data_IF_453586725086
#
_entry.id   IF_453586725086
#
_cell.length_a   1.000
_cell.length_b   1.000
_cell.length_c   1.000
_cell.angle_alpha   90.00
_cell.angle_beta   90.00
_cell.angle_gamma   90.00
#
_symmetry.space_group_name_H-M   'P 1'
#
loop_
_entity.id
_entity.type
_entity.pdbx_description
1 polymer ?
#
# COMPACT_ATOMS: atom_id res chain seq x y z
N UNK A 1 -21.15 -10.07 0.59
CA UNK A 1 -20.10 -11.10 1.15
C UNK A 1 -21.25 -12.18 1.46
N UNK A 2 -20.97 -13.54 1.12
CA UNK A 2 -22.79 -14.13 1.40
C UNK A 2 -22.43 -14.77 2.43
N UNK A 3 -23.41 -14.01 3.42
CA UNK A 3 -23.33 -14.87 4.71
C UNK A 3 -24.18 -15.88 5.02
N UNK A 4 -23.57 -17.61 4.73
CA UNK A 4 -24.11 -18.85 5.25
C UNK A 4 -25.51 -19.07 5.73
N UNK A 5 -26.42 -19.06 5.29
CA UNK A 5 -28.17 -19.57 6.16
C UNK A 5 -27.96 -20.84 6.96
N UNK A 6 -28.36 -20.73 8.09
CA UNK A 6 -28.49 -22.11 8.99
C UNK A 6 -28.76 -23.54 8.59
N UNK A 7 -29.47 -23.23 7.39
CA UNK A 7 -29.48 -24.26 6.73
C UNK A 7 -28.95 -24.82 5.52
N UNK A 8 -27.83 -24.19 4.85
CA UNK A 8 -26.95 -24.54 4.22
C UNK A 8 -25.92 -25.28 5.35
N UNK A 9 -25.69 -24.55 6.53
CA UNK A 9 -24.48 -24.90 7.41
C UNK A 9 -24.60 -26.38 7.89
N UNK A 10 -26.13 -26.83 7.89
CA UNK A 10 -26.46 -28.06 8.39
C UNK A 10 -26.29 -29.14 6.78
N UNK A 11 -26.62 -28.69 6.27
CA UNK A 11 -26.62 -29.70 4.44
C UNK A 11 -24.92 -29.58 4.46
N UNK A 12 -24.18 -28.93 4.21
CA UNK A 12 -22.48 -28.92 4.11
C UNK A 12 -22.40 -30.19 4.96
N UNK A 13 -22.82 -29.48 6.42
CA UNK A 13 -22.13 -30.60 7.61
C UNK A 13 -23.04 -32.28 7.26
N UNK A 14 -24.09 -32.17 7.00
CA UNK A 14 -24.52 -33.44 6.56
C UNK A 14 -23.98 -34.41 5.54
N UNK A 15 -23.57 -33.66 4.30
CA UNK A 15 -22.72 -34.10 3.32
C UNK A 15 -20.95 -34.82 3.44
N UNK A 16 -20.56 -33.47 4.50
CA UNK A 16 -19.18 -33.89 5.20
C UNK A 16 -19.00 -34.92 6.16
N UNK A 17 -19.96 -35.41 7.16
CA UNK A 17 -20.73 -36.40 7.71
C UNK A 17 -20.39 -37.76 7.12
N UNK A 18 -21.58 -37.49 5.63
CA UNK A 18 -22.16 -39.06 5.38
C UNK A 18 -20.86 -39.30 4.38
N UNK A 19 -19.98 -38.55 4.13
CA UNK A 19 -18.71 -38.51 2.95
C UNK A 19 -17.56 -39.46 3.65
N UNK A 20 -17.54 -38.80 4.84
CA UNK A 20 -16.52 -38.96 6.18
C UNK A 20 -17.02 -41.20 6.80
N UNK A 21 -18.40 -40.96 6.84
CA UNK A 21 -18.55 -42.60 7.04
C UNK A 21 -18.60 -43.71 6.02
N UNK A 22 -18.37 -42.89 4.33
CA UNK A 22 -18.21 -43.40 3.30
C UNK A 22 -19.40 -43.99 2.91
N UNK A 23 -20.72 -43.52 3.56
CA UNK A 23 -21.96 -44.51 2.78
C UNK A 23 -22.93 -43.48 2.06
N UNK A 24 -23.01 -44.30 0.62
CA UNK A 24 -23.37 -43.76 -0.39
C UNK A 24 -24.38 -42.95 -0.62
N UNK A 25 -25.36 -44.23 0.28
CA UNK A 25 -27.08 -44.28 0.48
C UNK A 25 -27.18 -42.41 0.84
N UNK A 26 -26.51 -42.14 1.99
CA UNK A 26 -26.44 -40.82 2.86
C UNK A 26 -26.20 -39.98 2.25
N UNK A 27 -25.14 -39.95 1.48
CA UNK A 27 -24.44 -39.64 0.53
C UNK A 27 -25.04 -38.57 -0.54
N UNK A 28 -25.88 -39.66 -1.27
CA UNK A 28 -26.97 -39.50 -2.34
C UNK A 28 -28.08 -38.91 -1.98
N UNK A 29 -28.44 -38.92 -0.85
CA UNK A 29 -30.09 -38.46 -0.75
C UNK A 29 -29.40 -37.12 0.39
N UNK A 30 -28.13 -36.87 1.10
CA UNK A 30 -27.57 -35.46 0.78
C UNK A 30 -27.22 -34.72 -0.22
N UNK A 31 -27.32 -34.97 -1.33
CA UNK A 31 -26.71 -34.32 -2.57
C UNK A 31 -27.91 -33.67 -3.40
N UNK A 32 -29.03 -34.67 -3.51
CA UNK A 32 -30.27 -34.59 -3.74
C UNK A 32 -31.21 -33.17 -2.63
N UNK A 33 -30.96 -33.73 -1.36
CA UNK A 33 -31.79 -32.83 -0.76
C UNK A 33 -30.73 -31.26 -0.91
N UNK A 34 -29.95 -31.23 -1.01
CA UNK A 34 -28.89 -29.71 -1.04
C UNK A 34 -29.31 -29.53 -2.47
N UNK A 35 -29.64 -29.96 -3.70
CA UNK A 35 -30.40 -29.47 -4.43
C UNK A 35 -31.94 -28.68 -4.53
N UNK A 36 -32.30 -29.54 -4.14
CA UNK A 36 -33.98 -29.35 -3.69
C UNK A 36 -33.78 -28.28 -2.82
N UNK A 37 -33.45 -27.83 -2.19
CA UNK A 37 -33.40 -27.17 -1.02
C UNK A 37 -32.84 -25.66 -1.85
N UNK A 38 -32.06 -25.76 -2.47
CA UNK A 38 -31.44 -24.22 -3.31
C UNK A 38 -32.43 -24.30 -4.36
N UNK A 39 -33.10 -24.85 -4.78
CA UNK A 39 -34.47 -24.44 -6.12
C UNK A 39 -35.21 -24.40 -5.02
N UNK A 40 -35.19 -24.52 -3.52
CA UNK A 40 -36.36 -24.16 -3.42
C UNK A 40 -36.39 -22.29 -2.58
N UNK A 41 -34.88 -22.47 -2.21
CA UNK A 41 -34.60 -21.06 -1.71
C UNK A 41 -34.25 -20.05 -2.63
N UNK A 42 -33.66 -20.38 -3.75
CA UNK A 42 -32.43 -19.35 -4.43
C UNK A 42 -33.72 -17.86 -4.85
N UNK A 43 -33.05 -16.59 -4.44
CA UNK A 43 -33.73 -15.82 -5.04
C UNK A 43 -32.56 -14.86 -5.72
N UNK A 44 -32.32 -14.27 -7.10
CA UNK A 44 -31.27 -13.68 -7.64
C UNK A 44 -30.52 -12.75 -6.86
N UNK A 45 -31.53 -11.75 -6.31
CA UNK A 45 -30.77 -10.78 -5.54
C UNK A 45 -30.10 -11.17 -4.19
N UNK A 46 -30.42 -12.60 -3.64
CA UNK A 46 -30.08 -13.42 -2.51
C UNK A 46 -28.84 -14.10 -2.81
N UNK A 47 -27.42 -13.57 -2.92
CA UNK A 47 -26.55 -14.62 -3.46
C UNK A 47 -25.97 -15.57 -2.57
N UNK A 48 -26.38 -15.35 -1.12
CA UNK A 48 -26.01 -16.58 -0.11
C UNK A 48 -27.12 -17.31 -0.19
N UNK A 49 -28.35 -17.62 -0.72
CA UNK A 49 -28.92 -18.92 -0.83
C UNK A 49 -29.19 -19.07 -1.96
N UNK A 50 -28.09 -19.53 -3.01
CA UNK A 50 -27.82 -20.11 -3.96
C UNK A 50 -26.22 -20.84 -3.91
N UNK A 51 -25.95 -20.84 -5.00
CA UNK A 51 -24.57 -21.08 -5.66
C UNK A 51 -24.26 -22.54 -4.91
N UNK A 52 -24.20 -22.68 -3.42
CA UNK A 52 -23.57 -23.73 -2.24
C UNK A 52 -23.59 -24.96 -3.21
N UNK A 53 -24.67 -25.27 -3.46
CA UNK A 53 -24.30 -26.86 -4.19
C UNK A 53 -23.19 -26.77 -5.26
N UNK A 54 -23.33 -25.30 -6.27
CA UNK A 54 -22.00 -25.66 -7.00
C UNK A 54 -20.57 -25.64 -6.04
N UNK A 55 -20.82 -24.64 -5.51
CA UNK A 55 -19.17 -24.84 -4.77
C UNK A 55 -19.25 -26.31 -4.20
N UNK A 56 -20.01 -26.57 -3.37
CA UNK A 56 -19.88 -27.99 -2.56
C UNK A 56 -19.15 -29.07 -3.03
N UNK A 57 -20.06 -28.88 -4.47
CA UNK A 57 -19.98 -30.54 -4.95
C UNK A 57 -19.35 -30.03 -6.49
N UNK A 58 -19.30 -29.25 -7.35
CA UNK A 58 -18.58 -29.08 -8.80
C UNK A 58 -17.02 -28.71 -7.90
N UNK A 59 -16.89 -27.43 -7.48
CA UNK A 59 -15.86 -26.96 -6.99
C UNK A 59 -14.93 -27.84 -5.71
N UNK A 60 -16.16 -28.66 -5.30
CA UNK A 60 -15.63 -29.25 -4.26
C UNK A 60 -14.98 -31.03 -4.76
N UNK A 61 -15.22 -31.02 -5.90
CA UNK A 61 -15.03 -31.79 -6.85
C UNK A 61 -15.65 -33.58 -6.45
N UNK A 62 -16.90 -33.48 -6.30
CA UNK A 62 -17.81 -34.72 -5.46
C UNK A 62 -17.66 -35.93 -5.97
N UNK A 63 -17.09 -36.78 -6.22
CA UNK A 63 -17.21 -38.27 -6.87
C UNK A 63 -18.53 -38.76 -7.06
N UNK A 64 -19.34 -38.15 -6.41
CA UNK A 64 -20.58 -38.85 -6.19
C UNK A 64 -21.82 -38.38 -6.91
N UNK A 65 -21.43 -36.93 -7.67
CA UNK A 65 -22.04 -36.55 -8.24
C UNK A 65 -22.68 -37.24 -9.47
N UNK A 66 -24.04 -37.23 -9.98
CA UNK A 66 -24.11 -37.81 -11.25
C UNK A 66 -23.80 -36.99 -12.44
N UNK A 67 -23.64 -37.62 -13.72
CA UNK A 67 -23.70 -36.14 -14.57
C UNK A 67 -24.69 -35.64 -14.98
N UNK A 68 -25.71 -36.29 -14.90
CA UNK A 68 -27.18 -35.36 -14.97
C UNK A 68 -27.32 -34.12 -13.67
N UNK A 69 -27.14 -34.31 -12.44
CA UNK A 69 -26.18 -33.43 -11.39
C UNK A 69 -25.69 -32.17 -12.17
N UNK A 70 -24.68 -33.05 -12.06
CA UNK A 70 -23.14 -31.85 -12.72
C UNK A 70 -24.15 -31.17 -13.88
N UNK A 71 -24.83 -31.37 -14.66
CA UNK A 71 -25.07 -30.73 -16.00
C UNK A 71 -26.00 -29.50 -15.42
N UNK A 72 -27.32 -30.32 -14.69
CA UNK A 72 -27.75 -29.41 -13.96
C UNK A 72 -27.46 -27.84 -12.92
N UNK A 73 -26.24 -28.48 -12.38
CA UNK A 73 -25.93 -26.93 -11.77
C UNK A 73 -25.07 -26.33 -12.49
N UNK A 74 -23.91 -26.66 -13.46
CA UNK A 74 -23.63 -25.93 -14.49
C UNK A 74 -24.83 -24.68 -15.52
N UNK A 75 -25.81 -25.81 -15.66
CA UNK A 75 -27.00 -24.82 -16.44
C UNK A 75 -27.51 -24.06 -15.86
N UNK A 76 -28.14 -24.20 -14.49
CA UNK A 76 -28.62 -23.10 -13.34
C UNK A 76 -27.86 -22.28 -13.10
N UNK A 77 -26.63 -21.93 -12.85
CA UNK A 77 -25.59 -21.51 -12.61
C UNK A 77 -25.07 -19.75 -13.77
N UNK A 78 -25.15 -20.87 -15.10
CA UNK A 78 -24.90 -20.21 -16.36
C UNK A 78 -26.20 -19.35 -16.69
N UNK A 79 -27.77 -20.19 -16.19
CA UNK A 79 -28.75 -19.26 -16.39
C UNK A 79 -29.21 -18.25 -15.62
N UNK A 80 -28.25 -18.06 -14.34
CA UNK A 80 -28.47 -17.12 -13.23
C UNK A 80 -27.50 -16.05 -13.66
N UNK A 81 -26.54 -16.59 -14.32
CA UNK A 81 -25.10 -15.64 -14.77
C UNK A 81 -25.83 -14.72 -15.56
N UNK A 82 -26.74 -15.07 -16.55
CA UNK A 82 -26.91 -14.15 -17.64
C UNK A 82 -28.07 -13.28 -17.36
N UNK A 83 -28.97 -13.81 -16.41
CA UNK A 83 -29.99 -13.16 -15.46
C UNK A 83 -29.47 -11.60 -14.64
N UNK A 84 -28.68 -12.29 -13.90
CA UNK A 84 -27.79 -11.86 -13.05
C UNK A 84 -26.84 -10.83 -13.02
N UNK A 85 -26.58 -10.71 -14.59
CA UNK A 85 -25.37 -9.52 -15.51
C UNK A 85 -25.82 -8.55 -15.85
N UNK A 86 -27.54 -8.16 -15.91
CA UNK A 86 -28.09 -7.01 -16.06
C UNK A 86 -28.69 -6.67 -14.78
N UNK A 87 -29.08 -5.70 -14.44
CA UNK A 87 -30.31 -4.84 -13.62
C UNK A 87 -30.09 -5.56 -11.81
N UNK A 88 -28.76 -6.17 -11.80
CA UNK A 88 -28.23 -6.65 -10.19
C UNK A 88 -27.23 -5.39 -10.16
N UNK A 89 -26.83 -6.13 -8.48
CA UNK A 89 -25.33 -5.17 -8.33
C UNK A 89 -24.22 -6.16 -8.81
N UNK A 90 -23.56 -5.66 -8.95
CA UNK A 90 -22.12 -6.68 -9.57
C UNK A 90 -21.89 -7.45 -8.95
N UNK A 91 -21.25 -7.78 -7.53
CA UNK A 91 -21.39 -8.27 -6.47
C UNK A 91 -22.07 -9.59 -6.67
N UNK A 92 -23.50 -9.39 -7.10
CA UNK A 92 -24.65 -10.83 -7.14
C UNK A 92 -24.05 -11.57 -9.03
N UNK A 93 -23.51 -10.82 -9.86
CA UNK A 93 -22.90 -11.24 -10.93
C UNK A 93 -21.79 -11.95 -10.79
N UNK A 94 -20.79 -11.49 -10.02
CA UNK A 94 -19.51 -12.25 -9.38
C UNK A 94 -19.76 -13.35 -8.31
N UNK A 95 -20.55 -13.52 -7.74
CA UNK A 95 -21.24 -14.55 -6.68
C UNK A 95 -21.29 -15.82 -8.23
N UNK A 96 -21.84 -15.57 -9.08
CA UNK A 96 -22.48 -16.59 -9.95
C UNK A 96 -21.05 -16.67 -11.26
N UNK A 97 -20.34 -15.77 -11.87
CA UNK A 97 -19.47 -15.93 -12.64
C UNK A 97 -18.00 -16.39 -12.11
N UNK A 98 -17.42 -16.13 -10.98
CA UNK A 98 -15.97 -16.21 -10.45
C UNK A 98 -16.26 -18.05 -10.08
N UNK A 99 -17.49 -18.77 -9.49
CA UNK A 99 -16.97 -19.83 -9.73
C UNK A 99 -17.56 -20.70 -10.86
N UNK A 100 -18.22 -20.39 -11.88
CA UNK A 100 -18.39 -20.51 -13.45
C UNK A 100 -17.07 -20.33 -13.75
N UNK A 101 -16.12 -19.11 -14.07
CA UNK A 101 -14.89 -19.64 -14.41
C UNK A 101 -13.74 -20.32 -13.96
N UNK A 102 -14.19 -20.48 -12.33
CA UNK A 102 -12.74 -21.37 -12.21
C UNK A 102 -13.53 -22.72 -12.00
N UNK A 103 -14.53 -23.14 -12.98
CA UNK A 103 -14.94 -24.80 -13.24
C UNK A 103 -14.33 -24.63 -14.60
N UNK A 104 -14.34 -23.78 -15.40
CA UNK A 104 -14.16 -23.29 -17.09
C UNK A 104 -12.60 -23.70 -16.81
N UNK A 105 -11.97 -22.70 -16.21
CA UNK A 105 -10.37 -23.17 -15.87
C UNK A 105 -10.02 -24.39 -15.48
N UNK A 106 -10.58 -25.08 -14.54
CA UNK A 106 -10.09 -26.37 -14.36
C UNK A 106 -10.31 -27.71 -15.16
N UNK A 107 -11.26 -26.92 -16.43
CA UNK A 107 -11.37 -27.99 -17.47
C UNK A 107 -10.64 -27.63 -18.35
N UNK A 108 -9.76 -26.62 -18.36
CA UNK A 108 -8.93 -26.13 -19.62
C UNK A 108 -10.12 -25.64 -20.83
N UNK A 109 -10.97 -24.97 -20.38
CA UNK A 109 -11.91 -24.36 -21.39
C UNK A 109 -11.61 -23.12 -21.45
N UNK A 110 -10.32 -22.53 -22.09
CA UNK A 110 -10.20 -21.11 -21.89
C UNK A 110 -11.47 -19.82 -21.92
N UNK A 111 -12.24 -20.22 -23.59
CA UNK A 111 -12.91 -19.11 -24.08
C UNK A 111 -14.06 -19.45 -23.22
N UNK A 112 -14.43 -20.25 -22.59
CA UNK A 112 -15.68 -20.00 -21.50
C UNK A 112 -15.12 -19.03 -20.55
N UNK A 113 -13.98 -19.26 -19.59
CA UNK A 113 -13.12 -18.45 -18.57
C UNK A 113 -13.31 -17.10 -19.18
N UNK A 114 -12.99 -16.63 -20.63
CA UNK A 114 -12.91 -15.25 -20.92
C UNK A 114 -14.36 -14.77 -21.14
N UNK A 115 -15.13 -15.56 -21.62
CA UNK A 115 -16.38 -15.37 -21.54
C UNK A 115 -17.31 -14.93 -20.53
N UNK A 116 -17.11 -15.54 -19.27
CA UNK A 116 -17.74 -15.51 -17.97
C UNK A 116 -16.84 -14.01 -17.73
N UNK A 117 -16.02 -14.55 -17.56
CA UNK A 117 -15.18 -12.98 -16.95
C UNK A 117 -15.00 -11.49 -17.40
N UNK A 118 -15.59 -12.10 -18.85
CA UNK A 118 -15.81 -10.54 -19.66
C UNK A 118 -17.10 -9.58 -18.99
N UNK A 119 -18.26 -11.05 -18.29
CA UNK A 119 -19.76 -10.61 -18.37
C UNK A 119 -19.79 -10.06 -16.62
N UNK A 120 -18.37 -10.86 -15.88
CA UNK A 120 -18.47 -10.18 -14.46
C UNK A 120 -18.14 -8.52 -14.53
N UNK A 121 -16.81 -8.47 -15.35
CA UNK A 121 -16.10 -7.18 -15.43
C UNK A 121 -16.61 -6.46 -15.92
N UNK A 122 -17.51 -6.49 -16.88
CA UNK A 122 -18.52 -5.68 -17.84
C UNK A 122 -19.53 -5.27 -16.41
N UNK A 123 -20.29 -6.30 -16.36
CA UNK A 123 -21.12 -6.01 -14.90
C UNK A 123 -20.68 -4.80 -14.05
N UNK A 124 -19.17 -4.55 -13.41
CA UNK A 124 -18.70 -4.11 -12.40
C UNK A 124 -18.49 -2.43 -12.93
N UNK A 125 -18.11 -2.65 -14.64
CA UNK A 125 -17.64 -1.37 -15.39
C UNK A 125 -19.22 -0.77 -15.89
N UNK A 126 -19.87 -1.06 -16.11
CA UNK A 126 -21.16 -0.60 -16.16
C UNK A 126 -22.09 0.74 -15.30
N UNK A 127 -21.94 -0.57 -14.20
CA UNK A 127 -22.62 -0.16 -12.88
C UNK A 127 -22.08 0.83 -12.10
N UNK A 128 -20.62 1.26 -12.68
CA UNK A 128 -20.10 2.74 -12.28
C UNK A 128 -20.47 3.65 -12.81
N UNK A 129 -21.27 3.68 -13.79
CA UNK A 129 -22.03 4.82 -14.11
C UNK A 129 -23.03 5.76 -12.80
N UNK A 130 -22.95 7.37 -12.75
CA UNK A 130 -23.55 7.68 -11.85
C UNK A 130 -23.22 7.54 -10.45
N UNK A 131 -22.26 6.88 -10.04
CA UNK A 131 -21.43 6.69 -8.84
C UNK A 131 -20.61 7.76 -8.31
N UNK A 132 -20.23 8.08 -7.30
CA UNK A 132 -19.35 9.35 -6.61
C UNK A 132 -17.94 8.62 -7.08
N UNK A 133 -16.90 9.43 -7.95
CA UNK A 133 -15.81 9.37 -8.05
C UNK A 133 -14.81 8.24 -7.79
N UNK A 134 -14.70 8.36 -6.10
CA UNK A 134 -14.14 7.41 -5.05
C UNK A 134 -14.52 6.28 -4.98
N UNK A 135 -16.24 5.72 -5.16
CA UNK A 135 -17.09 4.63 -4.98
C UNK A 135 -16.45 3.90 -6.55
N UNK A 136 -16.47 4.68 -7.55
CA UNK A 136 -16.26 4.27 -9.18
C UNK A 136 -14.82 3.69 -8.99
N UNK A 137 -13.88 4.51 -8.27
CA UNK A 137 -12.65 3.71 -8.64
C UNK A 137 -12.21 3.02 -7.83
N UNK A 138 -12.70 2.26 -6.62
CA UNK A 138 -12.60 1.23 -6.12
C UNK A 138 -13.36 0.28 -6.90
N UNK A 139 -14.64 0.42 -7.87
CA UNK A 139 -15.21 -0.77 -8.25
C UNK A 139 -14.70 -1.36 -9.42
N UNK A 140 -14.02 -0.45 -9.75
CA UNK A 140 -12.82 -0.54 -11.16
C UNK A 140 -11.70 -0.98 -11.07
N UNK A 141 -11.03 -0.62 -9.76
CA UNK A 141 -9.79 -1.68 -8.92
C UNK A 141 -10.55 -2.98 -8.62
N UNK A 142 -11.57 -3.47 -8.41
CA UNK A 142 -12.01 -4.86 -8.13
C UNK A 142 -12.06 -5.51 -9.51
N UNK A 143 -12.69 -4.59 -10.12
CA UNK A 143 -12.69 -4.80 -12.01
C UNK A 143 -11.15 -5.46 -12.35
N UNK A 144 -10.00 -4.75 -12.21
CA UNK A 144 -8.99 -4.95 -12.31
C UNK A 144 -8.31 -6.58 -11.73
N UNK A 145 -8.54 -6.32 -10.49
CA UNK A 145 -7.80 -7.58 -9.80
C UNK A 145 -8.66 -8.94 -9.96
N UNK A 146 -9.81 -8.65 -10.53
CA UNK A 146 -10.66 -9.94 -11.16
C UNK A 146 -10.20 -10.31 -12.47
N UNK A 147 -9.62 -9.50 -12.87
CA UNK A 147 -9.14 -9.32 -14.44
C UNK A 147 -7.61 -10.36 -14.75
N UNK A 148 -6.88 -9.45 -13.72
CA UNK A 148 -5.46 -10.07 -13.68
C UNK A 148 -5.32 -11.07 -13.13
N UNK A 149 -6.16 -12.15 -12.18
CA UNK A 149 -6.62 -12.99 -11.63
C UNK A 149 -7.01 -14.54 -12.50
N UNK A 150 -7.88 -13.61 -13.47
CA UNK A 150 -8.10 -14.62 -14.93
C UNK A 150 -6.81 -14.19 -16.43
N UNK A 151 -6.23 -13.71 -16.37
CA UNK A 151 -4.78 -12.93 -17.36
C UNK A 151 -5.35 -12.30 -18.27
N UNK A 152 -6.70 -12.02 -17.83
CA UNK A 152 -6.90 -10.99 -18.79
C UNK A 152 -6.64 -9.58 -19.30
N UNK A 153 -5.48 -9.32 -19.53
CA UNK A 153 -4.26 -8.48 -19.55
C UNK A 153 -4.87 -7.61 -20.40
N UNK A 154 -5.85 -7.28 -21.63
CA UNK A 154 -6.23 -6.84 -22.04
C UNK A 154 -7.31 -5.81 -21.69
N UNK A 155 -8.48 -6.61 -20.81
CA UNK A 155 -9.21 -5.92 -20.20
C UNK A 155 -8.62 -5.28 -18.82
N UNK A 156 -7.99 -5.60 -18.06
CA UNK A 156 -6.92 -5.19 -16.85
C UNK A 156 -6.40 -3.74 -17.70
N UNK A 157 -5.65 -3.84 -18.65
CA UNK A 157 -5.31 -2.60 -19.25
C UNK A 157 -6.33 -1.23 -19.33
N UNK A 158 -7.86 -1.55 -20.10
CA UNK A 158 -9.05 -0.97 -20.31
C UNK A 158 -9.26 -0.20 -18.85
N UNK A 159 -9.99 -1.24 -18.19
CA UNK A 159 -9.91 -0.83 -16.90
C UNK A 159 -8.78 0.34 -16.15
N UNK A 160 -7.45 0.09 -16.22
CA UNK A 160 -6.02 1.00 -15.60
C UNK A 160 -6.69 2.43 -16.29
N UNK A 161 -6.95 2.65 -17.50
CA UNK A 161 -7.34 3.59 -18.28
C UNK A 161 -8.58 4.10 -17.56
N UNK A 162 -9.68 3.52 -17.19
CA UNK A 162 -10.72 4.20 -16.76
C UNK A 162 -10.58 4.84 -15.56
N UNK A 163 -9.56 4.21 -14.36
CA UNK A 163 -9.16 4.27 -13.01
C UNK A 163 -8.47 5.60 -13.30
N UNK A 164 -7.56 5.65 -14.01
CA UNK A 164 -6.65 7.27 -14.36
C UNK A 164 -7.70 8.09 -15.03
N UNK A 165 -8.84 8.07 -15.67
CA UNK A 165 -8.82 9.04 -15.96
C UNK A 165 -10.29 9.82 -14.83
N UNK A 166 -10.87 8.87 -14.09
CA UNK A 166 -11.52 9.30 -13.17
C UNK A 166 -10.85 10.12 -11.65
N UNK A 167 -9.57 9.92 -11.41
CA UNK A 167 -8.88 10.49 -10.65
C UNK A 167 -8.81 11.21 -10.52
N UNK A 168 -8.71 12.93 -11.25
CA UNK A 168 -8.92 13.66 -10.54
C UNK A 168 -10.07 14.20 -9.98
N UNK A 169 -11.20 13.54 -10.27
CA UNK A 169 -12.54 13.86 -9.54
C UNK A 169 -13.09 13.24 -8.14
N UNK A 170 -11.99 11.57 -8.07
CA UNK A 170 -11.58 11.64 -6.59
C UNK A 170 -10.98 12.65 -5.99
N UNK A 171 -9.99 13.32 -6.50
CA UNK A 171 -9.29 14.63 -5.43
C UNK A 171 -10.09 15.74 -5.07
N UNK A 172 -11.47 15.96 -5.92
CA UNK A 172 -11.93 17.15 -5.83
C UNK A 172 -13.39 16.60 -4.85
N UNK A 173 -13.30 15.38 -4.82
CA UNK A 173 -14.78 15.11 -4.16
C UNK A 173 -13.77 14.84 -2.33
N UNK A 174 -12.89 14.53 -2.36
CA UNK A 174 -12.25 14.70 -0.81
C UNK A 174 -11.97 15.77 0.43
N UNK A 175 -13.38 15.59 0.95
CA UNK A 175 -13.75 16.96 2.28
C UNK A 175 -12.11 16.81 2.97
N UNK A 176 -11.64 17.73 3.35
CA UNK A 176 -10.85 18.39 4.42
C UNK A 176 -11.64 18.39 5.52
N UNK A 177 -11.27 17.30 6.94
CA UNK A 177 -11.58 18.01 8.09
C UNK A 177 -10.68 18.21 8.87
N UNK A 178 -10.67 19.78 9.06
CA UNK A 178 -9.41 20.11 9.92
C UNK A 178 -9.54 20.18 11.42
N UNK A 179 -8.77 19.92 12.10
CA UNK A 179 -8.66 20.10 13.96
C UNK A 179 -7.51 20.80 14.36
N UNK A 180 -7.77 21.86 14.43
CA UNK A 180 -6.98 22.84 15.20
C UNK A 180 -5.97 22.57 16.78
N UNK A 181 -4.75 22.64 16.94
CA UNK A 181 -4.76 22.37 18.62
C UNK A 181 -3.26 23.72 19.01
N UNK A 182 -3.94 24.28 19.95
CA UNK A 182 -3.14 25.07 20.47
C UNK A 182 -1.89 24.93 20.93
N UNK A 183 -1.06 25.43 21.03
CA UNK A 183 0.43 25.29 21.43
C UNK A 183 0.57 26.38 22.33
N UNK A 184 1.05 26.61 23.62
CA UNK A 184 1.47 27.53 24.52
C UNK A 184 2.70 27.75 23.85
N UNK A 185 2.99 29.44 23.29
CA UNK A 185 4.17 30.00 22.88
C UNK A 185 5.34 29.79 24.08
N UNK A 186 5.43 29.84 25.36
CA UNK A 186 6.43 29.75 26.29
C UNK A 186 6.63 28.33 26.81
N UNK A 187 5.86 27.31 26.11
CA UNK A 187 6.32 26.01 25.88
C UNK A 187 7.24 25.75 24.40
N UNK A 188 6.58 26.37 23.45
CA UNK A 188 7.46 26.12 22.61
C UNK A 188 8.33 26.80 22.29
N UNK A 189 8.70 28.19 22.89
CA UNK A 189 9.96 28.48 23.22
C UNK A 189 11.18 27.97 23.76
N UNK A 190 10.72 27.74 24.93
CA UNK A 190 11.47 26.33 25.67
C UNK A 190 11.83 25.06 25.20
N UNK A 191 11.03 24.47 24.28
CA UNK A 191 11.51 23.12 23.31
C UNK A 191 12.42 23.95 22.28
N UNK A 192 12.02 25.15 21.67
CA UNK A 192 13.24 25.11 20.55
C UNK A 192 14.25 25.90 21.00
N UNK A 193 14.67 26.73 22.36
CA UNK A 193 15.51 26.47 23.21
C UNK A 193 16.36 25.33 23.51
N UNK A 194 15.75 24.73 23.77
CA UNK A 194 16.29 23.19 23.70
C UNK A 194 17.05 22.56 22.84
N UNK A 195 16.34 22.49 21.30
CA UNK A 195 16.65 21.95 20.55
C UNK A 195 18.41 22.77 19.99
N UNK A 196 18.42 24.48 19.88
CA UNK A 196 19.76 24.78 19.83
C UNK A 196 20.40 24.85 20.63
N UNK A 197 20.92 24.55 22.09
CA UNK A 197 21.33 24.55 22.48
C UNK A 197 22.75 23.92 22.97
N UNK A 198 24.17 24.58 22.81
CA UNK A 198 25.51 23.65 22.88
C UNK A 198 26.15 24.04 21.50
N UNK A 199 25.58 24.82 20.82
CA UNK A 199 26.57 24.71 19.55
C UNK A 199 25.90 24.35 18.09
N UNK A 200 26.23 24.26 17.28
CA UNK A 200 25.59 24.27 15.88
C UNK A 200 26.01 22.89 15.10
N UNK A 201 26.84 22.04 15.73
CA UNK A 201 27.39 20.26 15.90
C UNK A 201 26.31 19.74 16.51
N UNK A 202 26.07 20.03 18.33
CA UNK A 202 25.24 19.34 18.99
C UNK A 202 23.78 19.90 18.85
N UNK A 203 23.43 20.57 17.95
CA UNK A 203 22.09 21.58 17.48
C UNK A 203 21.77 20.01 16.39
N UNK A 204 22.56 19.91 15.39
CA UNK A 204 21.93 19.34 14.22
C UNK A 204 22.36 17.38 14.64
N UNK A 205 23.09 16.97 15.49
CA UNK A 205 23.01 15.66 16.16
C UNK A 205 22.04 15.61 17.16
N UNK A 206 21.51 16.49 17.82
CA UNK A 206 19.96 16.65 18.63
C UNK A 206 18.49 16.66 17.65
N UNK A 207 18.74 17.14 16.54
CA UNK A 207 17.58 17.34 15.50
C UNK A 207 17.52 15.61 14.90
N UNK A 208 18.93 15.31 14.46
CA UNK A 208 18.98 14.39 13.74
C UNK A 208 18.37 12.74 14.74
N UNK A 209 18.11 13.29 16.20
CA UNK A 209 18.18 12.38 16.61
C UNK A 209 16.11 12.30 17.34
N UNK A 210 16.18 13.62 17.32
CA UNK A 210 14.89 13.85 18.13
C UNK A 210 13.72 13.67 17.28
N UNK A 211 13.69 13.63 16.11
CA UNK A 211 12.86 13.42 14.94
C UNK A 211 12.79 12.14 14.14
N UNK A 212 13.52 11.09 14.53
CA UNK A 212 13.36 9.62 14.48
C UNK A 212 12.35 9.32 15.15
N UNK A 213 11.44 8.66 14.68
CA UNK A 213 10.09 7.90 14.78
C UNK A 213 10.78 6.70 15.80
N UNK A 214 10.16 5.75 16.52
CA UNK A 214 10.17 4.28 17.43
C UNK A 214 9.17 3.79 16.45
N UNK A 215 9.26 2.69 15.76
CA UNK A 215 8.81 2.22 15.28
C UNK A 215 7.81 1.62 16.03
N UNK A 216 7.72 0.71 17.08
CA UNK A 216 7.08 -0.10 17.91
C UNK A 216 6.04 0.88 19.01
N UNK A 217 6.69 2.25 18.77
CA UNK A 217 5.53 3.55 19.87
C UNK A 217 4.70 3.55 18.76
N UNK A 218 4.90 3.59 17.16
CA UNK A 218 3.91 3.70 16.29
C UNK A 218 2.80 2.72 16.15
N UNK A 219 3.42 1.63 16.28
CA UNK A 219 2.72 0.22 16.60
C UNK A 219 1.82 0.36 17.29
N UNK A 220 1.96 0.48 18.48
CA UNK A 220 1.67 0.48 19.79
C UNK A 220 0.07 1.80 19.83
N UNK A 221 0.27 2.93 19.37
CA UNK A 221 -0.45 3.70 18.78
C UNK A 221 -1.53 3.27 17.70
N UNK A 222 -1.32 2.91 16.64
CA UNK A 222 -2.42 2.08 15.82
C UNK A 222 -2.97 1.13 16.35
N UNK A 223 -2.38 0.25 17.10
CA UNK A 223 -3.48 -0.23 17.99
C UNK A 223 -4.73 0.45 19.09
N UNK A 224 -3.92 1.29 19.60
CA UNK A 224 -4.86 2.05 20.59
C UNK A 224 -5.87 2.75 19.36
N UNK A 225 -5.50 3.46 18.19
CA UNK A 225 -6.49 4.12 17.14
C UNK A 225 -7.48 2.96 16.62
N UNK A 226 -6.89 1.96 16.90
CA UNK A 226 -8.16 0.93 15.99
C UNK A 226 -8.76 0.40 17.04
N UNK A 227 -8.42 0.08 18.33
CA UNK A 227 -9.53 0.11 19.67
C UNK A 227 -10.40 1.31 20.04
N UNK A 228 -10.26 2.39 19.59
CA UNK A 228 -10.81 3.41 19.55
C UNK A 228 -11.65 3.79 18.74
N UNK A 229 -11.05 3.80 17.36
CA UNK A 229 -11.74 3.84 16.31
C UNK A 229 -12.10 2.53 15.05
N UNK A 230 -12.60 1.58 15.36
CA UNK A 230 -12.16 0.31 14.39
C UNK A 230 -13.20 0.42 13.32
N UNK A 231 -14.03 0.68 12.87
CA UNK A 231 -14.63 1.02 11.82
C UNK A 231 -13.47 1.31 10.51
N UNK A 232 -12.76 1.97 10.86
CA UNK A 232 -11.52 2.82 9.52
C UNK A 232 -10.70 1.92 9.77
N UNK A 233 -10.53 1.18 10.52
CA UNK A 233 -9.24 -0.02 10.59
C UNK A 233 -9.58 -0.98 10.12
N UNK A 234 -10.94 -1.29 9.77
CA UNK A 234 -11.88 -2.89 9.24
C UNK A 234 -11.41 -2.90 7.72
N UNK A 235 -11.51 -2.50 7.07
CA UNK A 235 -11.84 -2.15 5.74
C UNK A 235 -10.30 -1.46 4.95
N UNK A 236 -9.65 -2.54 4.09
CA UNK A 236 -9.14 -2.08 3.19
C UNK A 236 -8.80 -0.76 2.43
N UNK A 237 -7.92 -0.03 2.68
CA UNK A 237 -7.91 1.62 2.30
C UNK A 237 -6.72 1.98 1.01
N UNK A 238 -7.59 2.47 -0.15
CA UNK A 238 -6.05 2.69 -1.37
C UNK A 238 -5.51 3.79 -1.55
N UNK A 239 -4.60 3.76 -1.20
CA UNK A 239 -3.89 5.08 -1.46
C UNK A 239 -3.61 5.48 -2.96
N UNK A 240 -3.88 6.59 -3.71
CA UNK A 240 -3.36 7.04 -4.78
C UNK A 240 -2.40 8.48 -4.68
N UNK A 241 -2.29 8.33 -6.31
CA UNK A 241 -1.63 9.51 -6.57
C UNK A 241 -2.09 10.78 -6.68
N UNK A 242 -1.68 11.78 -6.99
CA UNK A 242 -1.79 13.09 -7.94
C UNK A 242 -2.58 13.08 -9.02
N UNK A 243 -2.52 12.01 -9.84
CA UNK A 243 -3.65 11.68 -10.59
C UNK A 243 -4.57 10.63 -10.62
N UNK A 244 -4.90 10.63 -9.14
CA UNK A 244 -5.91 9.81 -8.54
C UNK A 244 -5.92 8.32 -8.88
N UNK A 245 -4.38 7.74 -9.37
CA UNK A 245 -3.89 6.25 -9.93
C UNK A 245 -3.78 5.51 -8.25
N UNK A 246 -4.16 4.14 -8.28
CA UNK A 246 -4.40 3.37 -6.95
C UNK A 246 -2.35 2.93 -7.06
N UNK A 247 -1.74 3.29 -5.92
CA UNK A 247 -0.18 3.13 -5.89
C UNK A 247 -0.29 2.14 -4.79
N UNK A 248 -1.22 1.99 -3.64
CA UNK A 248 -0.75 0.77 -2.92
C UNK A 248 -2.18 0.66 -2.19
N UNK A 249 -2.58 -0.30 -1.28
CA UNK A 249 -3.37 -0.96 -0.80
C UNK A 249 -3.01 -0.42 1.20
N UNK A 250 -3.78 -0.67 1.86
CA UNK A 250 -3.45 -0.77 3.26
C UNK A 250 -4.72 -1.88 3.94
N UNK A 251 -3.97 -2.83 4.30
CA UNK A 251 -5.40 -3.92 4.61
C UNK A 251 -6.14 -3.67 6.19
N UNK A 252 -6.91 -4.05 6.52
CA UNK A 252 -7.44 -3.94 7.38
C UNK A 252 -6.60 -4.49 8.96
N UNK A 253 -6.79 -3.92 10.04
CA UNK A 253 -5.99 -3.96 10.97
C UNK A 253 -4.97 -5.50 11.43
N UNK A 254 -6.05 -6.61 11.61
CA UNK A 254 -5.43 -7.79 11.33
C UNK A 254 -4.91 -8.28 10.72
N UNK A 255 -5.42 -8.02 9.42
CA UNK A 255 -4.81 -8.60 7.95
C UNK A 255 -3.14 -8.04 7.99
N UNK A 256 -2.91 -6.38 8.33
CA UNK A 256 -1.80 -5.63 7.76
C UNK A 256 -1.84 -4.43 8.73
N UNK A 257 -1.04 -5.46 9.96
CA UNK A 257 -0.24 -3.85 10.95
C UNK A 257 0.75 -3.09 9.96
N UNK A 258 1.50 -3.90 9.58
CA UNK A 258 2.35 -2.95 8.99
C UNK A 258 2.11 -1.85 8.39
N UNK A 259 1.30 -1.81 7.47
CA UNK A 259 0.95 -1.14 6.38
C UNK A 259 0.71 0.02 7.21
N UNK A 260 -0.60 -0.61 8.01
CA UNK A 260 -1.68 1.03 9.35
C UNK A 260 -0.51 1.41 9.77
N UNK A 261 0.54 0.76 10.28
CA UNK A 261 2.00 1.63 10.72
C UNK A 261 2.55 2.59 10.08
N UNK A 262 2.87 2.29 8.49
CA UNK A 262 3.48 3.01 7.85
C UNK A 262 2.93 4.43 7.28
N UNK A 263 1.56 4.25 7.10
CA UNK A 263 0.31 4.95 7.38
C UNK A 263 0.67 5.86 8.61
N UNK A 264 0.73 5.97 9.30
CA UNK A 264 0.33 6.42 10.74
C UNK A 264 1.82 7.08 10.75
N UNK A 265 2.96 6.24 10.65
CA UNK A 265 4.03 7.30 10.67
C UNK A 265 3.93 8.44 9.52
N UNK A 266 3.86 8.09 8.35
CA UNK A 266 3.67 9.06 7.47
C UNK A 266 2.42 10.43 8.21
N UNK A 267 1.15 10.18 8.78
CA UNK A 267 0.72 11.12 9.13
C UNK A 267 1.47 12.17 10.28
N UNK A 268 2.22 10.88 11.01
CA UNK A 268 3.12 11.72 11.81
C UNK A 268 4.23 12.86 11.85
N UNK A 269 4.81 12.40 11.07
CA UNK A 269 5.58 13.21 10.24
C UNK A 269 5.65 14.20 9.69
N UNK A 270 4.17 14.17 8.94
CA UNK A 270 3.00 15.65 9.10
C UNK A 270 3.36 16.91 9.81
N UNK A 271 2.52 16.15 11.06
CA UNK A 271 1.85 17.04 12.45
C UNK A 271 3.56 17.38 12.61
N UNK A 272 4.90 16.51 12.58
CA UNK A 272 6.11 16.76 13.49
C UNK A 272 6.93 17.99 12.53
N UNK A 273 6.38 18.18 11.15
CA UNK A 273 6.95 18.72 10.29
C UNK A 273 6.91 20.29 10.58
N UNK A 274 5.98 21.06 11.29
CA UNK A 274 6.04 21.93 12.31
C UNK A 274 7.10 22.17 13.22
N UNK A 275 7.11 21.25 14.00
CA UNK A 275 8.50 20.99 15.09
C UNK A 275 9.58 21.22 14.03
N UNK A 276 9.94 20.77 13.24
CA UNK A 276 11.22 20.63 12.34
C UNK A 276 11.75 21.55 11.72
N UNK A 277 10.51 22.31 11.12
CA UNK A 277 10.46 23.64 10.42
C UNK A 277 10.86 24.44 11.39
N UNK A 278 10.69 24.74 12.69
CA UNK A 278 11.14 25.77 13.53
C UNK A 278 11.94 25.66 14.51
N UNK A 279 12.62 24.01 14.26
CA UNK A 279 13.90 24.05 15.02
C UNK A 279 15.35 23.88 13.79
N UNK A 280 14.77 24.18 12.39
CA UNK A 280 15.96 24.58 11.67
C UNK A 280 15.47 25.96 11.36
N UNK A 281 15.01 26.87 11.22
CA UNK A 281 14.70 28.32 11.55
C UNK A 281 15.53 28.89 12.53
N UNK A 282 14.88 28.21 14.08
CA UNK A 282 15.77 28.59 15.19
C UNK A 282 17.40 28.33 14.84
N UNK A 283 18.07 27.26 14.36
CA UNK A 283 19.13 27.24 14.15
C UNK A 283 19.96 28.20 13.55
N UNK A 284 18.85 28.45 12.36
CA UNK A 284 19.46 29.68 11.26
C UNK A 284 19.46 30.96 12.10
N UNK A 285 18.53 31.04 13.01
CA UNK A 285 18.72 32.39 13.28
C UNK A 285 19.58 32.29 14.39
N UNK A 286 19.86 31.56 15.43
CA UNK A 286 21.16 31.22 16.42
C UNK A 286 22.42 31.67 16.02
N UNK A 287 22.54 31.01 14.55
CA UNK A 287 23.85 30.50 14.23
C UNK A 287 24.11 31.22 12.70
N UNK A 288 23.46 30.96 12.06
CA UNK A 288 23.55 31.67 10.39
C UNK A 288 24.61 30.93 9.30
N UNK A 289 24.61 29.64 9.85
CA UNK A 289 25.29 28.39 9.33
C UNK A 289 25.27 28.77 7.73
N UNK A 290 26.49 28.72 7.22
CA UNK A 290 26.66 29.33 5.69
C UNK A 290 26.75 27.68 4.91
N UNK A 291 26.19 27.38 3.95
CA UNK A 291 26.01 26.24 3.13
C UNK A 291 27.42 25.34 3.29
N UNK A 292 28.29 25.88 3.55
CA UNK A 292 29.90 25.24 3.66
C UNK A 292 29.99 24.52 5.07
N UNK A 293 29.11 25.59 6.13
CA UNK A 293 29.34 24.71 7.37
C UNK A 293 28.89 23.78 7.40
N UNK A 294 27.56 23.47 7.40
CA UNK A 294 26.35 22.43 7.27
C UNK A 294 26.93 21.30 6.17
N UNK A 295 27.76 21.28 4.93
CA UNK A 295 28.33 20.70 4.18
C UNK A 295 29.73 20.08 4.56
N UNK A 296 30.22 20.83 5.47
CA UNK A 296 31.33 19.95 6.37
C UNK A 296 30.81 19.41 7.37
N UNK A 297 30.03 19.52 8.60
CA UNK A 297 29.09 18.81 9.10
C UNK A 297 28.41 17.45 8.18
N UNK A 298 28.19 17.66 7.29
CA UNK A 298 27.80 16.21 6.78
C UNK A 298 28.80 15.13 6.14
N UNK A 299 29.65 16.04 5.94
CA UNK A 299 30.97 15.46 5.59
C UNK A 299 32.01 14.79 6.20
N UNK A 300 31.85 15.19 8.22
CA UNK A 300 32.54 14.10 8.72
C UNK A 300 32.36 13.09 8.87
N UNK A 301 30.96 12.25 7.93
CA UNK A 301 30.48 10.69 7.94
C UNK A 301 31.30 10.86 6.61
N UNK A 302 31.76 9.37 7.22
CA UNK A 302 32.56 8.72 5.86
C UNK A 302 32.31 7.89 4.37
N UNK A 303 30.30 7.70 4.69
CA UNK A 303 29.46 7.87 3.70
C UNK A 303 28.92 8.55 2.38
N UNK A 304 29.73 9.74 2.87
CA UNK A 304 29.66 10.57 1.68
C UNK A 304 30.87 10.56 1.20
N UNK A 305 30.98 10.34 -0.73
CA UNK A 305 32.29 10.20 -0.84
C UNK A 305 32.41 11.97 -1.45
N UNK A 306 33.94 12.05 -1.21
CA UNK A 306 34.57 13.58 -1.51
C UNK A 306 33.98 14.70 -2.93
N UNK A 307 34.19 13.28 -3.81
CA UNK A 307 33.44 13.83 -5.35
C UNK A 307 32.75 14.61 -5.66
N UNK A 308 31.75 14.16 -4.30
CA UNK A 308 29.93 14.76 -4.51
C UNK A 308 30.08 15.92 -3.75
N UNK A 309 30.71 16.22 -2.82
CA UNK A 309 30.80 17.71 -1.74
C UNK A 309 30.26 18.69 -2.75
N UNK A 310 30.51 19.03 -4.07
CA UNK A 310 29.94 20.44 -5.11
C UNK A 310 28.46 20.11 -4.83
N UNK A 311 28.19 19.07 -5.26
CA UNK A 311 26.78 18.54 -5.32
C UNK A 311 26.17 18.73 -3.91
N UNK A 312 26.63 17.95 -2.88
CA UNK A 312 25.76 18.09 -1.45
C UNK A 312 25.33 19.88 -1.11
N UNK A 313 26.78 20.31 -1.15
CA UNK A 313 26.83 21.96 -0.96
C UNK A 313 25.24 22.69 -1.92
N UNK A 314 25.38 22.45 -3.48
CA UNK A 314 24.59 23.12 -4.17
C UNK A 314 23.24 23.01 -3.68
N UNK A 315 23.09 21.74 -2.82
CA UNK A 315 21.36 21.18 -2.56
C UNK A 315 21.53 21.98 -1.41
N UNK A 316 22.02 22.11 -0.34
CA UNK A 316 21.68 22.44 0.92
C UNK A 316 22.28 24.20 0.57
N UNK A 317 22.55 25.10 -0.14
CA UNK A 317 22.78 26.25 -0.30
C UNK A 317 21.19 26.06 -1.03
N UNK A 318 20.62 25.57 -1.78
CA UNK A 318 19.25 25.96 -2.53
C UNK A 318 18.65 25.52 -1.23
N UNK A 319 18.41 24.55 -0.55
CA UNK A 319 17.68 24.48 0.80
C UNK A 319 17.81 25.95 1.80
N UNK A 320 18.61 26.31 2.41
CA UNK A 320 18.89 27.65 3.07
C UNK A 320 18.66 29.02 2.12
N UNK A 321 18.30 29.21 0.92
CA UNK A 321 17.60 29.74 -0.51
C UNK A 321 16.29 29.56 -0.44
N UNK A 322 15.98 28.67 0.40
CA UNK A 322 14.29 28.34 -0.03
C UNK A 322 13.83 28.31 -1.20
N UNK A 323 14.83 27.38 -2.14
CA UNK A 323 14.81 26.97 -3.61
C UNK A 323 14.31 25.20 -3.27
N UNK A 324 13.35 24.76 -2.70
CA UNK A 324 13.15 23.45 -2.44
C UNK A 324 13.21 22.86 -3.34
N UNK A 325 12.82 23.18 -4.50
CA UNK A 325 12.76 22.29 -5.53
C UNK A 325 14.38 22.17 -6.02
N UNK A 326 14.94 22.91 -6.29
CA UNK A 326 16.43 22.52 -6.60
C UNK A 326 16.91 21.67 -5.21
N UNK A 327 16.56 21.85 -3.90
CA UNK A 327 16.87 21.20 -3.13
C UNK A 327 17.07 19.54 -2.76
N UNK A 328 15.52 19.27 -2.86
CA UNK A 328 14.85 18.59 -3.16
C UNK A 328 15.75 17.16 -4.11
N UNK A 329 15.83 17.75 -5.14
CA UNK A 329 16.56 17.06 -6.55
C UNK A 329 17.69 16.74 -6.55
N UNK A 330 18.30 17.81 -5.84
CA UNK A 330 19.96 17.17 -5.75
C UNK A 330 20.02 16.24 -4.50
N UNK A 331 19.48 16.60 -2.82
CA UNK A 331 19.39 15.61 -2.00
C UNK A 331 19.35 14.53 -2.04
N UNK A 332 18.11 14.40 -2.16
CA UNK A 332 17.34 13.09 -2.33
C UNK A 332 18.18 11.95 -3.14
N UNK A 333 18.83 12.01 -4.49
CA UNK A 333 19.87 11.28 -4.88
C UNK A 333 20.73 11.01 -4.69
N UNK A 334 21.55 12.01 -3.26
CA UNK A 334 22.99 12.25 -2.52
C UNK A 334 22.57 11.20 -1.59
N UNK A 335 21.41 11.22 -0.85
CA UNK A 335 21.06 10.03 0.23
C UNK A 335 21.25 8.91 -0.48
N UNK A 336 20.63 8.73 -1.72
CA UNK A 336 20.78 6.89 -2.06
C UNK A 336 22.20 6.47 -2.20
N UNK A 337 23.14 7.58 -2.91
CA UNK A 337 24.72 7.77 -3.10
C UNK A 337 25.16 7.62 -1.90
N UNK A 338 24.93 8.01 -0.74
CA UNK A 338 25.71 7.68 0.81
C UNK A 338 25.20 7.01 1.31
N UNK A 339 23.68 5.98 1.36
CA UNK A 339 23.09 4.77 1.81
C UNK A 339 23.97 3.26 0.98
N UNK A 340 24.65 3.89 -0.29
CA UNK A 340 25.00 2.66 -1.04
C UNK A 340 26.12 2.77 -0.81
N UNK A 341 27.18 3.85 -0.29
CA UNK A 341 28.45 4.28 0.05
C UNK A 341 28.57 3.16 1.22
N UNK A 342 27.67 3.10 2.39
CA UNK A 342 27.14 2.86 3.59
C UNK A 342 27.85 0.85 3.40
N UNK A 343 26.83 0.82 2.24
CA UNK A 343 26.74 -0.82 2.26
C UNK A 343 27.77 -1.28 1.36
N UNK A 344 28.76 -0.55 0.54
CA UNK A 344 30.06 -0.80 0.04
C UNK A 344 31.22 -0.92 1.16
N UNK A 345 30.79 0.27 1.82
CA UNK A 345 31.93 -0.06 3.19
C UNK A 345 31.82 -0.66 4.21
N UNK A 346 30.80 -1.44 4.21
CA UNK A 346 30.41 -2.38 5.15
C UNK A 346 30.43 -3.98 4.37
N UNK A 347 31.23 -3.42 3.09
CA UNK A 347 31.76 -5.07 2.72
C UNK A 347 30.22 -5.57 1.96
N UNK A 348 29.38 -4.80 1.64
CA UNK A 348 27.74 -5.69 1.26
C UNK A 348 28.20 -5.54 -0.45
N UNK A 349 27.19 -6.00 -0.85
CA UNK A 349 27.53 -6.10 -2.41
C UNK A 349 26.24 -4.69 -3.12
N UNK A 350 26.62 -3.97 -3.83
CA UNK A 350 25.69 -3.22 -4.40
C UNK A 350 25.31 -3.05 -6.12
N UNK A 351 25.87 -4.44 -6.33
CA UNK A 351 25.15 -4.89 -7.44
C UNK A 351 24.76 -6.04 -7.65
N UNK A 352 23.49 -6.35 -8.31
CA UNK A 352 23.03 -7.76 -9.26
C UNK A 352 23.27 -7.74 -10.97
N UNK A 353 23.11 -8.99 -11.48
CA UNK A 353 22.98 -8.89 -12.00
C UNK A 353 21.75 -8.77 -13.30
N UNK A 354 21.86 -7.73 -14.51
CA UNK A 354 20.21 -7.41 -15.24
C UNK A 354 20.02 -8.77 -16.31
N UNK A 355 19.07 -8.19 -16.67
CA UNK A 355 18.56 -8.92 -17.76
C UNK A 355 19.14 -9.14 -19.05
N UNK A 356 20.60 -7.93 -19.47
CA UNK A 356 21.08 -8.14 -20.15
C UNK A 356 22.40 -8.95 -20.36
N UNK A 357 22.70 -9.90 -19.13
CA UNK A 357 24.24 -10.57 -18.85
C UNK A 357 24.97 -9.58 -18.58
N UNK A 358 24.90 -7.93 -18.02
CA UNK A 358 25.43 -7.39 -17.04
C UNK A 358 25.59 -7.39 -15.47
N UNK A 359 26.30 -5.86 -14.97
CA UNK A 359 25.66 -5.74 -13.84
C UNK A 359 25.03 -4.34 -13.48
N UNK A 360 23.53 -4.51 -12.86
CA UNK A 360 23.55 -2.98 -12.63
C UNK A 360 23.37 -3.03 -11.33
N UNK A 361 23.02 -1.43 -10.78
CA UNK A 361 23.15 -1.45 -9.04
C UNK A 361 21.48 -1.83 -8.90
N UNK A 362 21.56 -2.14 -7.50
CA UNK A 362 20.43 -2.57 -6.63
C UNK A 362 19.72 -1.32 -6.42
N UNK A 363 18.27 -1.41 -6.43
CA UNK A 363 17.32 -0.46 -6.05
C UNK A 363 17.60 -0.04 -4.79
N UNK A 364 17.38 1.52 -4.92
CA UNK A 364 17.37 1.91 -3.14
C UNK A 364 16.72 1.25 -2.43
N UNK A 365 15.06 1.20 -2.79
CA UNK A 365 14.75 -0.38 -1.46
C UNK A 365 15.37 -1.32 -1.52
N UNK A 366 15.68 -1.87 -2.17
CA UNK A 366 16.85 -3.39 -1.97
C UNK A 366 17.75 -2.78 -1.46
N UNK A 367 18.68 -1.81 -1.05
CA UNK A 367 19.84 -1.30 -0.31
C UNK A 367 18.98 -0.79 1.10
N UNK A 368 18.28 0.06 1.25
CA UNK A 368 17.32 0.25 2.53
C UNK A 368 16.61 -0.93 3.54
N UNK A 369 16.74 -2.00 2.79
CA UNK A 369 16.22 -3.23 3.51
C UNK A 369 17.53 -4.48 3.62
N UNK A 370 18.64 -3.64 3.45
CA UNK A 370 19.99 -4.40 3.80
C UNK A 370 20.02 -4.70 4.71
N UNK A 371 20.78 -5.81 5.62
CA UNK A 371 21.08 -6.11 6.85
C UNK A 371 22.15 -5.13 7.45
N UNK A 372 22.70 -4.91 6.68
CA UNK A 372 24.11 -4.19 6.88
C UNK A 372 23.71 -2.73 7.63
N UNK A 373 22.86 -2.10 6.61
CA UNK A 373 22.11 -0.85 6.62
C UNK A 373 21.57 -0.92 7.90
N UNK A 374 20.24 -1.77 8.65
CA UNK A 374 19.87 -1.51 9.70
C UNK A 374 20.75 -1.94 10.98
N UNK A 375 21.90 -2.75 10.88
CA UNK A 375 22.95 -2.73 11.57
C UNK A 375 23.60 -1.93 11.99
N UNK A 376 23.80 -0.63 11.34
CA UNK A 376 24.61 0.76 11.18
C UNK A 376 23.58 1.65 11.82
N UNK A 377 22.10 1.38 11.38
CA UNK A 377 21.37 2.76 11.92
C UNK A 377 20.16 2.09 12.82
N UNK A 378 19.73 1.13 12.85
CA UNK A 378 18.72 0.10 13.70
C UNK A 378 17.38 0.44 13.00
N UNK A 379 16.67 -0.57 13.59
CA UNK A 379 15.15 -0.91 12.79
C UNK A 379 14.46 0.55 12.64
N UNK A 380 14.59 1.08 13.56
CA UNK A 380 13.66 2.59 13.87
C UNK A 380 13.99 3.67 12.44
N UNK A 381 15.27 4.09 12.24
CA UNK A 381 15.90 4.91 11.26
C UNK A 381 15.76 4.07 9.62
N UNK A 382 16.24 2.91 9.59
CA UNK A 382 15.47 2.09 8.50
C UNK A 382 14.45 2.04 8.17
N UNK A 383 13.53 2.00 9.06
CA UNK A 383 11.80 1.74 8.52
C UNK A 383 11.68 3.22 8.56
N UNK A 384 11.94 4.55 8.67
CA UNK A 384 12.07 5.79 8.99
C UNK A 384 12.54 5.67 6.91
N UNK A 385 13.87 5.72 6.53
CA UNK A 385 14.09 5.94 5.74
C UNK A 385 13.35 5.08 4.46
N UNK A 386 12.89 4.22 4.72
CA UNK A 386 11.77 3.26 3.70
C UNK A 386 10.80 4.03 3.87
N UNK A 387 10.03 4.27 4.98
CA UNK A 387 8.36 5.06 4.80
C UNK A 387 8.60 6.43 3.72
N UNK A 388 10.06 6.96 3.78
CA UNK A 388 10.02 8.50 3.94
C UNK A 388 10.24 8.49 2.15
N UNK A 389 11.52 7.49 1.49
CA UNK A 389 12.22 7.59 0.43
C UNK A 389 11.67 6.56 -0.38
N UNK A 390 11.18 5.49 -0.33
CA UNK A 390 10.89 4.24 -0.83
C UNK A 390 8.98 3.19 -1.37
N UNK A 391 8.66 3.70 0.33
CA UNK A 391 7.56 2.70 0.50
C UNK A 391 6.58 3.70 -0.34
N UNK A 392 5.32 3.12 -0.82
CA UNK A 392 4.45 3.25 -1.69
C UNK A 392 3.54 3.56 -0.92
N UNK A 393 3.48 3.09 0.34
CA UNK A 393 2.28 3.39 1.47
C UNK A 393 2.63 4.40 2.36
N UNK A 394 3.70 4.82 2.11
CA UNK A 394 4.52 6.38 2.75
C UNK A 394 4.12 7.20 2.06
N UNK A 395 5.45 8.22 2.07
CA UNK A 395 6.26 9.49 1.38
C UNK A 395 6.65 9.08 -0.09
N UNK A 396 7.04 8.47 0.11
CA UNK A 396 8.17 7.58 -1.34
C UNK A 396 8.47 8.70 -2.50
N UNK A 397 9.51 9.65 -1.56
CA UNK A 397 9.59 11.14 -2.21
C UNK A 397 10.93 10.51 -3.68
N UNK A 398 11.66 9.67 -3.20
CA UNK A 398 12.47 8.94 -3.76
C UNK A 398 12.19 9.11 -5.45
N UNK A 399 11.06 7.77 -5.26
CA UNK A 399 10.95 6.82 -6.60
C UNK A 399 9.28 8.48 -6.75
N UNK A 400 9.04 9.01 -6.64
CA UNK A 400 8.16 10.42 -7.15
C UNK A 400 9.07 11.42 -7.50
N UNK A 401 10.10 11.72 -6.99
CA UNK A 401 10.89 13.09 -7.89
C UNK A 401 11.06 12.23 -9.07
N UNK A 402 12.32 11.38 -8.91
CA UNK A 402 12.95 11.02 -9.78
C UNK A 402 12.35 9.96 -10.69
N UNK A 403 10.76 9.82 -10.33
CA UNK A 403 9.80 9.33 -11.51
C UNK A 403 9.39 10.55 -12.41
N UNK A 404 9.74 12.00 -12.08
CA UNK A 404 9.06 13.11 -12.36
C UNK A 404 7.22 13.03 -11.68
N UNK A 405 6.74 12.28 -10.94
CA UNK A 405 5.47 12.41 -10.97
C UNK A 405 5.47 13.01 -9.92
N UNK A 406 5.84 13.75 -8.86
CA UNK A 406 5.49 14.88 -8.07
C UNK A 406 5.08 16.09 -8.76
N UNK A 407 3.71 16.67 -8.14
CA UNK A 407 3.71 17.69 -8.72
C UNK A 407 4.02 19.20 -8.31
N UNK A 408 4.13 20.41 -8.42
CA UNK A 408 5.11 21.54 -8.30
C UNK A 408 5.08 21.83 -6.62
N UNK A 409 3.50 21.57 -6.10
CA UNK A 409 3.56 21.91 -4.56
C UNK A 409 4.00 20.65 -3.42
N UNK A 410 4.37 19.44 -4.05
CA UNK A 410 4.98 18.65 -3.29
C UNK A 410 6.38 19.36 -2.27
N UNK A 411 6.99 19.91 -3.81
CA UNK A 411 8.54 20.76 -3.60
C UNK A 411 8.17 22.13 -2.35
N UNK A 412 8.22 21.36 -1.49
CA UNK A 412 7.39 22.79 -0.29
C UNK A 412 8.75 22.53 1.00
N UNK A 413 8.73 23.61 1.98
CA UNK A 413 9.74 23.42 3.31
C UNK A 413 9.48 21.66 3.74
N UNK A 414 7.96 21.58 3.79
CA UNK A 414 7.97 19.81 4.32
C UNK A 414 8.53 18.83 4.03
N UNK A 415 8.45 19.11 2.74
CA UNK A 415 9.55 17.69 1.86
C UNK A 415 10.65 17.99 2.17
N UNK A 416 11.50 19.83 1.75
CA UNK A 416 12.55 19.71 2.09
C UNK A 416 13.29 19.58 2.91
N UNK A 417 12.77 20.06 4.36
CA UNK A 417 13.19 20.00 5.72
C UNK A 417 13.59 18.31 6.31
N UNK A 418 12.16 17.57 5.76
CA UNK A 418 12.71 16.07 6.12
C UNK A 418 13.93 15.27 4.97
N UNK A 419 13.80 15.91 4.23
CA UNK A 419 15.35 15.75 3.22
C UNK A 419 16.29 16.10 3.74
N UNK A 420 16.75 17.35 4.57
CA UNK A 420 17.79 17.54 5.32
C UNK A 420 17.95 16.75 6.74
N UNK A 421 16.77 16.78 6.59
CA UNK A 421 16.56 15.30 8.05
C UNK A 421 17.61 14.02 8.21
N UNK A 422 17.11 13.53 6.52
CA UNK A 422 17.62 12.89 6.72
C UNK A 422 19.42 12.93 6.28
N UNK A 423 19.51 13.77 5.60
CA UNK A 423 20.90 14.34 5.59
C UNK A 423 21.88 14.39 6.99
N UNK A 424 21.06 14.99 7.67
CA UNK A 424 21.79 15.30 9.47
C UNK A 424 21.54 13.92 9.82
N UNK A 425 20.64 12.71 9.57
CA UNK A 425 20.59 11.03 10.10
C UNK A 425 22.10 10.50 9.21
N UNK A 426 22.51 10.67 8.06
CA UNK A 426 23.07 10.30 7.46
C UNK A 426 24.54 10.68 8.18
N UNK A 427 24.64 11.90 8.30
CA UNK A 427 26.13 12.34 9.15
C UNK A 427 26.38 11.78 10.17
N UNK A 428 25.36 11.31 11.12
CA UNK A 428 26.06 10.54 12.46
C UNK A 428 26.59 9.10 12.21
N UNK A 429 26.56 8.58 11.08
CA UNK A 429 27.79 7.81 10.39
C UNK A 429 29.11 7.78 10.86
N UNK A 430 29.78 7.44 11.78
CA UNK A 430 31.50 7.29 12.00
C UNK A 430 31.73 5.95 11.96
N UNK A 431 33.04 6.34 11.55
CA UNK A 431 34.08 4.79 11.26
C UNK A 431 34.75 4.38 12.47
N UNK A 432 34.59 3.15 13.04
CA UNK A 432 34.68 3.03 14.47
C UNK A 432 35.99 2.82 14.02
N UNK A 433 36.87 3.33 15.13
CA UNK A 433 38.63 3.19 14.65
C UNK A 433 38.52 2.18 16.03
N UNK A 434 39.24 1.12 15.51
CA UNK A 434 39.73 -0.62 15.74
C UNK A 434 40.43 -0.52 17.11
#
# INVERSE_FOLDING_TARGET
MRAPNRSNKKITRAYKVASNLQNTELIQKCIASAINLEDKIAEDDKAGLWGFCFELFILGKSKYLSTEQENKLITDLEARLTRVSSDHSPWVCESAGIPLATYYRNKEQLDDVRRVIEVVGNSFESSCEGLPAIQASSWYQHAYDIYISFNMQENAAKVTKKISQIGPDVLESMQEFSYSKEIPKEKFDIYLDSITNGGLETTFNRMAVNFLPKKDQVERQVLDLAKNHPISYLFTKTLQDYKGRPVATIGGIEDDLEGNTIHQLSRNMEIDSFFLRHSFRKAVEVYGPSAQEITEFIFLSPIFEESKRGIVQTGVQAFLQQDYVAAIHILVPQAEAAIRSLVEFMGGITLRKNRQGGLQLRTFDDLLRDETVEQCFGTDSTFYFRILLTDQRGWNIRNDVCHGISPINVFNYLTADRIMHVMLCLAQVKERNA
#
